data_IF_509336512878
#
_entry.id   IF_509336512878
#
_cell.length_a   1.000
_cell.length_b   1.000
_cell.length_c   1.000
_cell.angle_alpha   90.00
_cell.angle_beta   90.00
_cell.angle_gamma   90.00
#
_symmetry.space_group_name_H-M   'P 1'
#
loop_
_entity.id
_entity.type
_entity.pdbx_description
1 polymer ?
#
# COMPACT_ATOMS: atom_id res chain seq x y z
N UNK A 1 18.49 -30.00 9.67
CA UNK A 1 18.04 -29.01 9.68
C UNK A 1 18.68 -27.61 9.87
N UNK A 2 18.62 -26.33 9.17
CA UNK A 2 19.85 -25.69 9.15
C UNK A 2 18.95 -24.65 10.56
N UNK A 3 19.35 -24.04 11.75
CA UNK A 3 19.09 -23.65 12.67
C UNK A 3 18.33 -22.44 12.37
N UNK A 4 18.21 -21.50 11.41
CA UNK A 4 17.31 -20.74 10.82
C UNK A 4 15.92 -20.89 10.41
N UNK A 5 16.14 -22.50 9.76
CA UNK A 5 14.79 -22.99 9.76
C UNK A 5 14.08 -23.39 11.15
N UNK A 6 14.50 -23.86 11.81
CA UNK A 6 14.24 -24.10 13.48
C UNK A 6 13.51 -23.24 14.12
N UNK A 7 14.40 -22.17 13.90
CA UNK A 7 14.18 -21.05 14.74
C UNK A 7 12.33 -20.89 13.97
N UNK A 8 12.63 -20.44 12.53
CA UNK A 8 11.17 -20.55 11.87
C UNK A 8 10.01 -20.87 12.02
N UNK A 9 10.29 -22.40 11.96
CA UNK A 9 9.11 -23.30 12.34
C UNK A 9 8.90 -23.07 13.76
N UNK A 10 9.19 -22.52 14.65
CA UNK A 10 9.01 -22.13 15.85
C UNK A 10 8.30 -20.90 16.10
N UNK A 11 9.34 -20.39 15.81
CA UNK A 11 8.12 -18.87 15.55
C UNK A 11 6.76 -18.72 14.87
N UNK A 12 6.66 -19.25 13.84
CA UNK A 12 5.80 -19.49 13.18
C UNK A 12 4.55 -19.61 13.31
N UNK A 13 4.48 -20.57 14.58
CA UNK A 13 2.72 -20.82 15.18
C UNK A 13 2.38 -19.06 16.07
N UNK A 14 3.82 -18.50 16.29
CA UNK A 14 3.08 -17.50 17.77
C UNK A 14 2.81 -16.16 16.78
N UNK A 15 3.12 -16.03 15.23
CA UNK A 15 2.42 -14.57 14.96
C UNK A 15 1.18 -14.72 13.75
N UNK A 16 0.30 -14.82 14.87
CA UNK A 16 -1.10 -14.56 15.15
C UNK A 16 -1.75 -13.47 14.28
N UNK A 17 -2.74 -13.59 13.33
CA UNK A 17 -3.26 -12.08 12.77
C UNK A 17 -3.48 -11.07 13.47
N UNK A 18 -4.41 -11.22 14.95
CA UNK A 18 -4.85 -10.29 15.17
C UNK A 18 -3.77 -9.44 15.90
N UNK A 19 -2.37 -9.67 16.36
CA UNK A 19 -1.28 -9.08 16.85
C UNK A 19 -0.87 -8.46 15.98
N UNK A 20 -0.94 -8.51 14.45
CA UNK A 20 -0.28 -7.77 13.30
C UNK A 20 -1.77 -7.21 12.54
N UNK A 21 -3.13 -7.00 13.20
CA UNK A 21 -4.18 -6.33 12.57
C UNK A 21 -3.80 -4.90 12.07
N UNK A 22 -4.29 -4.52 11.11
CA UNK A 22 -4.08 -3.58 10.02
C UNK A 22 -5.10 -3.57 9.23
N UNK A 23 -5.86 -2.26 8.51
CA UNK A 23 -5.77 -1.15 9.28
C UNK A 23 -5.97 -0.85 10.89
N UNK A 24 -5.65 -0.40 11.42
CA UNK A 24 -6.02 0.06 12.43
C UNK A 24 -7.20 1.29 12.90
N UNK A 25 -7.97 1.88 13.80
CA UNK A 25 -8.81 2.14 14.42
C UNK A 25 -8.73 3.26 15.22
N UNK A 26 -8.44 4.47 15.58
CA UNK A 26 -8.16 5.29 16.21
C UNK A 26 -9.51 5.52 17.51
N UNK A 27 -9.60 5.19 18.58
CA UNK A 27 -10.79 5.44 19.57
C UNK A 27 -11.18 7.16 19.51
N UNK A 28 -12.72 7.51 19.72
CA UNK A 28 -12.89 8.24 19.18
C UNK A 28 -12.44 9.38 20.98
N UNK A 29 -12.25 8.92 21.69
CA UNK A 29 -11.73 9.71 22.82
C UNK A 29 -10.27 9.49 23.10
N UNK A 30 -9.30 9.32 22.26
CA UNK A 30 -8.01 9.20 22.38
C UNK A 30 -7.50 10.38 21.39
N UNK A 31 -6.20 11.07 22.17
CA UNK A 31 -5.32 11.74 21.51
C UNK A 31 -4.27 10.64 20.56
N UNK A 32 -3.97 11.28 19.19
CA UNK A 32 -3.48 10.29 18.29
C UNK A 32 -1.91 10.20 18.45
N UNK A 33 -1.01 11.13 19.12
CA UNK A 33 0.31 10.25 19.80
C UNK A 33 0.11 9.86 20.41
N UNK A 34 -1.17 9.43 21.76
CA UNK A 34 -1.38 8.86 22.96
C UNK A 34 -1.33 7.41 22.13
N UNK A 35 -2.58 7.36 21.20
CA UNK A 35 -3.11 6.09 20.56
C UNK A 35 -2.00 5.82 19.68
N UNK A 36 -0.96 6.75 19.50
CA UNK A 36 0.21 5.91 18.33
C UNK A 36 1.23 5.30 19.03
N UNK A 37 1.68 6.02 20.36
CA UNK A 37 2.60 5.57 21.30
C UNK A 37 1.84 4.00 22.07
N UNK A 38 1.17 3.88 22.35
CA UNK A 38 0.06 2.67 22.73
C UNK A 38 0.14 1.63 21.58
N UNK A 39 -0.01 1.97 20.54
CA UNK A 39 -0.35 0.51 19.18
C UNK A 39 0.98 -0.04 19.47
N UNK A 40 2.27 1.20 19.37
CA UNK A 40 3.69 0.99 19.38
C UNK A 40 3.97 0.24 20.56
N UNK A 41 3.76 0.51 21.69
CA UNK A 41 4.05 -0.06 22.90
C UNK A 41 3.54 -1.33 23.17
N UNK A 42 2.43 -1.28 22.94
CA UNK A 42 1.61 -3.21 22.90
C UNK A 42 2.82 -3.89 21.38
N UNK A 43 2.91 -3.56 20.55
CA UNK A 43 3.90 -4.83 19.88
C UNK A 43 4.59 -4.46 20.09
N UNK A 44 5.62 -3.80 20.45
CA UNK A 44 7.08 -4.10 21.55
C UNK A 44 7.41 -4.96 22.60
N UNK A 45 5.97 -5.28 23.35
CA UNK A 45 5.55 -5.44 24.46
C UNK A 45 5.41 -7.10 24.25
N UNK A 46 4.23 -7.33 22.81
CA UNK A 46 3.93 -8.67 22.44
C UNK A 46 5.36 -9.26 21.52
N UNK A 47 6.28 -8.54 20.88
CA UNK A 47 7.52 -9.34 20.51
C UNK A 47 8.84 -9.49 21.49
N UNK A 48 8.53 -8.47 22.45
CA UNK A 48 9.72 -9.08 23.59
C UNK A 48 9.20 -10.16 24.44
N UNK A 49 8.15 -10.18 24.53
CA UNK A 49 7.10 -11.29 25.45
C UNK A 49 7.87 -12.64 25.01
N UNK A 50 6.88 -12.54 23.32
CA UNK A 50 6.72 -14.00 22.65
C UNK A 50 7.77 -14.45 21.38
N UNK A 51 8.79 -13.41 21.39
CA UNK A 51 9.36 -13.64 19.88
C UNK A 51 11.07 -13.87 20.34
N UNK A 52 11.80 -12.51 21.32
CA UNK A 52 12.68 -12.09 21.69
C UNK A 52 13.09 -13.16 22.02
N UNK A 53 12.46 -14.78 22.92
CA UNK A 53 13.60 -15.28 23.53
C UNK A 53 14.10 -16.71 22.03
N UNK A 54 13.66 -16.79 20.72
CA UNK A 54 13.77 -17.58 20.01
C UNK A 54 14.45 -16.53 18.96
N UNK A 55 14.29 -15.28 18.44
CA UNK A 55 14.67 -14.45 17.76
C UNK A 55 16.11 -13.78 18.36
N UNK A 56 15.80 -13.10 19.37
CA UNK A 56 17.15 -12.21 19.94
C UNK A 56 18.20 -12.86 20.88
N UNK A 57 18.05 -14.25 21.36
CA UNK A 57 18.52 -15.31 22.13
C UNK A 57 19.36 -16.40 21.41
N UNK A 58 18.48 -17.04 20.13
CA UNK A 58 19.24 -17.85 19.54
C UNK A 58 20.05 -17.69 18.44
N UNK A 59 19.15 -16.72 17.32
CA UNK A 59 19.81 -16.18 16.11
C UNK A 59 21.29 -15.68 16.25
N UNK A 60 22.40 -15.95 15.45
CA UNK A 60 23.49 -15.26 16.14
C UNK A 60 23.77 -14.15 15.08
N UNK A 61 23.40 -13.28 15.98
CA UNK A 61 23.79 -11.55 15.41
C UNK A 61 24.88 -11.43 15.75
N UNK A 62 26.27 -11.42 15.30
CA UNK A 62 27.30 -10.89 15.90
C UNK A 62 28.31 -9.99 15.20
N UNK A 63 28.62 -8.91 15.42
CA UNK A 63 29.63 -8.30 14.59
C UNK A 63 30.64 -8.49 13.81
N UNK A 64 31.42 -7.81 13.20
CA UNK A 64 32.92 -8.14 12.90
C UNK A 64 33.89 -8.67 12.89
N UNK A 65 33.93 -8.86 14.85
CA UNK A 65 34.73 -9.39 15.46
C UNK A 65 34.34 -10.53 15.60
N UNK A 66 32.92 -11.53 15.23
CA UNK A 66 32.51 -12.03 15.81
C UNK A 66 31.99 -12.65 16.94
N UNK A 67 32.10 -11.19 17.68
CA UNK A 67 30.96 -11.46 18.87
C UNK A 67 29.56 -10.84 19.24
N UNK A 68 28.50 -11.91 20.03
CA UNK A 68 27.42 -11.42 20.02
C UNK A 68 26.92 -10.61 20.15
N UNK A 69 25.94 -9.85 19.43
CA UNK A 69 24.85 -8.73 19.88
C UNK A 69 23.48 -9.13 20.21
N UNK A 70 23.20 -8.86 21.31
CA UNK A 70 22.00 -8.78 22.06
C UNK A 70 20.97 -7.97 21.85
N UNK A 71 19.61 -8.57 21.75
CA UNK A 71 18.56 -7.79 21.41
C UNK A 71 18.28 -7.14 20.02
N UNK A 72 19.12 -7.63 18.90
CA UNK A 72 19.27 -6.98 18.06
C UNK A 72 17.88 -6.39 16.91
N UNK A 73 17.40 -7.23 17.05
CA UNK A 73 16.03 -7.20 16.87
C UNK A 73 14.86 -6.14 17.45
N UNK A 74 14.83 -6.58 18.73
CA UNK A 74 13.99 -5.58 19.29
C UNK A 74 14.48 -3.91 19.96
N UNK A 75 15.91 -3.68 19.60
CA UNK A 75 16.43 -2.41 19.43
C UNK A 75 16.00 -1.49 18.30
N UNK A 76 16.11 -2.73 17.26
CA UNK A 76 16.18 -2.08 15.75
C UNK A 76 13.85 -1.95 15.66
N UNK A 77 13.70 -2.49 16.43
CA UNK A 77 12.14 -2.24 16.61
C UNK A 77 11.68 -0.84 17.70
N UNK A 78 12.46 -0.95 18.72
CA UNK A 78 12.40 0.55 19.55
C UNK A 78 12.88 1.72 18.95
N UNK A 79 13.98 1.47 18.03
CA UNK A 79 14.26 2.32 17.28
C UNK A 79 13.38 2.95 16.28
N UNK A 80 12.89 2.26 15.21
CA UNK A 80 11.90 2.45 14.22
C UNK A 80 10.49 3.44 15.36
N UNK A 81 10.42 2.47 16.32
CA UNK A 81 8.90 3.64 17.09
C UNK A 81 9.24 4.47 17.41
N UNK A 82 10.69 5.12 18.26
CA UNK A 82 11.15 6.31 18.90
C UNK A 82 11.30 7.13 17.29
N UNK A 83 11.45 6.45 16.36
CA UNK A 83 11.66 7.25 15.54
C UNK A 83 10.31 7.78 14.66
N UNK A 84 9.87 7.61 14.72
CA UNK A 84 7.92 8.22 14.65
C UNK A 84 7.25 8.38 15.35
N UNK A 85 7.39 8.43 16.95
CA UNK A 85 7.33 9.36 17.73
C UNK A 85 7.48 10.19 17.68
N UNK A 86 8.88 10.44 17.67
CA UNK A 86 10.21 12.55 17.72
C UNK A 86 9.63 12.92 16.56
N UNK A 87 9.10 12.31 15.37
CA UNK A 87 9.19 12.70 13.77
C UNK A 87 7.30 13.60 14.48
N UNK A 88 6.71 12.49 14.84
CA UNK A 88 4.76 13.11 15.22
C UNK A 88 5.07 14.60 16.02
N UNK A 89 6.16 14.30 17.46
CA UNK A 89 5.80 15.25 18.21
C UNK A 89 6.30 16.61 17.33
N UNK A 90 7.79 16.52 16.42
CA UNK A 90 8.71 17.68 16.38
C UNK A 90 7.44 17.96 14.96
N UNK A 91 6.62 17.57 14.41
CA UNK A 91 5.93 18.28 13.88
C UNK A 91 4.61 18.87 14.40
N UNK A 92 3.97 18.60 15.19
CA UNK A 92 3.07 19.13 16.02
C UNK A 92 3.92 20.40 17.35
N UNK A 93 5.10 20.35 17.10
CA UNK A 93 5.76 21.58 17.36
C UNK A 93 5.87 22.19 16.48
N UNK A 94 5.54 22.50 15.24
CA UNK A 94 5.99 23.16 13.79
C UNK A 94 6.77 23.30 13.42
N UNK A 95 7.99 22.03 13.92
CA UNK A 95 9.35 22.05 13.35
C UNK A 95 9.44 20.52 12.02
N UNK A 96 8.29 21.58 11.22
CA UNK A 96 8.08 20.44 10.19
C UNK A 96 9.18 19.90 8.95
N UNK A 97 10.85 21.00 9.05
CA UNK A 97 12.12 21.07 8.34
C UNK A 97 12.36 19.84 9.55
N UNK A 98 12.56 20.05 10.33
CA UNK A 98 13.21 18.90 11.30
C UNK A 98 13.06 17.40 11.67
N UNK A 99 11.11 17.94 11.90
CA UNK A 99 10.74 16.17 11.46
C UNK A 99 11.11 15.49 10.55
N UNK A 100 11.10 15.92 8.70
CA UNK A 100 11.20 15.64 7.74
C UNK A 100 12.92 15.11 7.73
N UNK A 101 13.83 15.74 8.41
CA UNK A 101 15.62 15.84 8.15
C UNK A 101 15.47 14.67 9.34
N UNK A 102 15.06 14.13 11.06
CA UNK A 102 15.13 13.77 11.38
C UNK A 102 14.81 12.28 11.52
N UNK A 103 13.66 12.52 10.39
CA UNK A 103 13.02 11.23 9.96
C UNK A 103 13.75 10.47 8.88
N UNK A 104 14.57 11.30 7.93
CA UNK A 104 15.04 10.76 6.43
C UNK A 104 16.44 10.37 7.20
N UNK A 105 17.52 11.10 8.40
CA UNK A 105 18.14 10.01 8.90
C UNK A 105 18.32 9.20 9.68
N UNK A 106 17.55 8.63 10.36
CA UNK A 106 16.94 7.84 11.16
C UNK A 106 16.71 6.55 10.12
N UNK A 107 16.08 6.67 8.90
CA UNK A 107 15.80 5.77 7.90
C UNK A 107 17.27 5.08 7.20
N UNK A 108 17.94 6.14 7.02
CA UNK A 108 19.16 6.15 6.27
C UNK A 108 20.26 5.67 7.40
N UNK A 109 20.00 4.95 8.58
CA UNK A 109 20.92 4.86 9.58
C UNK A 109 21.18 3.46 9.09
N UNK A 110 22.08 2.92 9.22
CA UNK A 110 23.12 1.13 8.77
C UNK A 110 22.39 0.02 9.60
N UNK A 111 21.65 0.83 10.86
CA UNK A 111 20.97 -0.03 11.70
C UNK A 111 19.83 -0.70 10.98
N UNK A 112 18.68 0.18 9.89
CA UNK A 112 17.13 -0.12 9.54
C UNK A 112 17.42 0.42 7.96
N UNK A 113 18.53 0.43 7.17
CA UNK A 113 18.68 0.86 5.78
C UNK A 113 18.19 -0.04 4.88
N UNK A 114 18.81 -1.21 5.14
CA UNK A 114 18.30 -2.32 4.07
C UNK A 114 17.08 -3.20 4.84
N UNK A 115 16.00 -2.21 5.70
CA UNK A 115 14.66 -2.73 6.48
C UNK A 115 13.32 -2.18 5.05
N UNK A 116 13.72 -1.67 4.67
CA UNK A 116 12.93 -0.91 3.27
C UNK A 116 12.63 -1.93 2.08
N UNK A 117 11.39 -2.88 2.47
CA UNK A 117 11.08 -3.35 1.37
C UNK A 117 11.08 -2.80 0.20
N UNK A 118 11.93 -2.93 -0.96
CA UNK A 118 11.94 -3.02 -2.18
C UNK A 118 11.51 -3.88 -2.76
N UNK A 119 9.73 -4.25 -3.61
CA UNK A 119 9.59 -5.25 -4.12
C UNK A 119 9.49 -4.65 -6.02
N UNK A 120 10.38 -5.56 -6.93
CA UNK A 120 9.94 -5.65 -8.17
C UNK A 120 8.46 -5.20 -8.65
N UNK A 121 7.69 -4.64 -8.92
CA UNK A 121 6.53 -4.77 -9.87
C UNK A 121 7.24 -5.21 -11.22
N UNK A 122 7.01 -6.63 -11.86
CA UNK A 122 7.21 -7.01 -13.26
C UNK A 122 6.74 -6.00 -14.55
N UNK A 123 7.50 -5.58 -15.21
CA UNK A 123 6.53 -5.22 -16.89
C UNK A 123 5.21 -5.34 -16.90
N UNK A 124 4.65 -4.84 -17.73
CA UNK A 124 2.87 -5.33 -17.81
C UNK A 124 2.42 -5.62 -16.94
N UNK A 125 2.64 -5.35 -15.85
CA UNK A 125 1.54 -5.14 -14.53
C UNK A 125 0.12 -4.00 -14.77
N UNK A 126 -0.64 -4.44 -14.45
CA UNK A 126 -1.98 -3.98 -14.42
C UNK A 126 -2.61 -2.99 -13.32
N UNK A 127 -2.82 -1.66 -13.26
CA UNK A 127 -3.27 -1.23 -12.21
C UNK A 127 -4.62 -0.45 -12.79
N UNK A 128 -5.25 -0.24 -11.93
CA UNK A 128 -6.38 0.82 -12.43
C UNK A 128 -6.50 1.88 -11.69
N UNK A 129 -6.96 3.22 -12.03
CA UNK A 129 -7.63 4.55 -11.47
C UNK A 129 -9.11 4.91 -11.56
N UNK A 130 -9.46 5.38 -10.28
CA UNK A 130 -11.12 5.88 -10.26
C UNK A 130 -11.17 7.46 -10.62
N UNK A 131 -11.87 8.17 -11.22
CA UNK A 131 -11.86 9.52 -11.24
C UNK A 131 -13.72 9.35 -11.08
N UNK A 132 -14.40 10.32 -10.11
CA UNK A 132 -15.60 10.67 -10.15
C UNK A 132 -16.02 11.94 -11.53
N UNK A 133 -17.35 10.94 -12.11
CA UNK A 133 -18.08 12.06 -13.03
C UNK A 133 -18.24 13.42 -12.59
N UNK A 134 -17.46 14.21 -14.02
CA UNK A 134 -18.08 15.60 -13.83
C UNK A 134 -18.97 16.13 -14.88
N UNK A 135 -19.78 14.97 -15.30
CA UNK A 135 -20.92 15.06 -16.76
C UNK A 135 -19.62 15.52 -17.87
N UNK A 136 -18.41 15.20 -17.74
CA UNK A 136 -17.18 15.16 -19.07
C UNK A 136 -17.35 14.03 -19.99
N UNK A 137 -16.73 13.62 -20.97
CA UNK A 137 -16.00 12.81 -21.51
C UNK A 137 -14.69 12.82 -21.15
N UNK A 138 -14.02 11.28 -20.68
CA UNK A 138 -13.06 11.98 -20.28
C UNK A 138 -11.88 11.38 -21.03
N UNK A 139 -10.35 12.00 -21.36
CA UNK A 139 -8.97 11.73 -22.19
C UNK A 139 -8.46 10.85 -21.25
N UNK A 140 -7.24 9.94 -21.77
CA UNK A 140 -6.75 9.38 -21.12
C UNK A 140 -5.69 9.96 -19.96
N UNK A 141 -5.75 11.31 -20.15
CA UNK A 141 -4.52 12.48 -19.89
C UNK A 141 -5.26 12.81 -18.41
N UNK A 142 -6.92 12.88 -18.57
CA UNK A 142 -7.92 12.98 -17.32
C UNK A 142 -7.63 12.18 -15.94
N UNK A 143 -7.41 11.17 -16.18
CA UNK A 143 -7.30 10.05 -15.30
C UNK A 143 -6.01 10.19 -15.10
N UNK A 144 -4.76 10.95 -15.62
CA UNK A 144 -3.44 10.47 -15.57
C UNK A 144 -2.76 11.60 -13.72
N UNK A 145 -1.72 11.99 -13.77
CA UNK A 145 -1.59 12.88 -12.54
C UNK A 145 -1.79 13.99 -12.26
N UNK A 146 -2.00 15.01 -11.75
CA UNK A 146 -2.46 16.41 -11.83
C UNK A 146 -1.57 17.30 -12.61
N UNK A 147 -1.93 18.42 -13.27
CA UNK A 147 -0.36 19.02 -14.52
C UNK A 147 0.13 19.39 -13.89
N UNK A 148 1.35 20.06 -13.80
CA UNK A 148 2.09 20.72 -12.71
C UNK A 148 1.42 22.46 -12.43
N UNK A 149 0.69 22.90 -13.93
CA UNK A 149 0.18 24.66 -13.76
C UNK A 149 -1.05 24.29 -12.93
N UNK A 150 -1.48 22.96 -12.23
CA UNK A 150 -2.68 22.87 -11.68
C UNK A 150 -2.74 22.34 -10.49
N UNK A 151 -1.32 22.92 -9.96
CA UNK A 151 -1.08 22.48 -8.67
C UNK A 151 -1.77 22.87 -7.43
N UNK A 152 -2.48 23.59 -7.61
CA UNK A 152 -3.35 24.68 -6.36
C UNK A 152 -4.81 23.74 -6.47
N UNK A 153 -4.98 22.54 -7.28
CA UNK A 153 -6.07 21.92 -6.97
C UNK A 153 -5.62 20.06 -6.27
N UNK A 154 -4.00 20.25 -6.35
CA UNK A 154 -3.16 18.64 -5.94
C UNK A 154 -3.95 18.95 -3.75
N UNK A 155 -5.18 18.18 -3.90
CA UNK A 155 -5.23 18.15 -2.75
C UNK A 155 -4.45 17.09 -1.75
N UNK A 156 -4.42 16.91 -0.43
CA UNK A 156 -3.56 16.17 0.50
C UNK A 156 -4.25 14.90 0.85
N UNK A 157 -3.65 13.99 0.35
CA UNK A 157 -3.90 12.24 0.36
C UNK A 157 -2.74 11.70 1.35
N UNK A 158 -2.74 10.28 1.71
CA UNK A 158 -1.95 9.67 2.52
C UNK A 158 -0.46 10.12 2.13
N UNK A 159 0.09 9.73 0.74
CA UNK A 159 1.14 9.64 0.16
C UNK A 159 1.36 10.42 -0.54
N UNK A 160 1.25 11.92 0.13
CA UNK A 160 0.97 13.13 -1.15
C UNK A 160 1.86 14.54 -0.35
N UNK A 161 2.81 15.01 -1.08
CA UNK A 161 2.88 16.70 -0.57
C UNK A 161 2.02 17.60 -0.69
N UNK A 162 1.79 18.38 -0.40
CA UNK A 162 0.78 19.59 -1.01
C UNK A 162 1.71 20.13 -2.02
N UNK A 163 0.57 20.07 -3.32
CA UNK A 163 1.12 21.08 -4.19
C UNK A 163 2.02 20.26 -5.15
N UNK A 164 2.50 18.93 -4.73
CA UNK A 164 3.08 17.86 -5.20
C UNK A 164 2.30 16.83 -5.85
N UNK A 165 2.32 16.85 -7.28
CA UNK A 165 1.20 15.53 -7.85
C UNK A 165 1.98 14.49 -7.96
N UNK A 166 1.44 13.76 -7.38
CA UNK A 166 1.76 12.08 -7.85
C UNK A 166 0.55 10.94 -8.74
N UNK A 167 0.59 10.30 -9.13
CA UNK A 167 0.44 9.27 -9.95
C UNK A 167 0.05 8.00 -8.55
N UNK A 168 -1.55 7.93 -8.22
CA UNK A 168 -2.43 6.98 -7.21
C UNK A 168 -3.10 6.03 -8.24
N UNK A 169 -2.91 4.84 -8.10
CA UNK A 169 -3.31 3.91 -8.77
C UNK A 169 -3.61 2.71 -7.68
N UNK A 170 -4.80 1.96 -8.25
CA UNK A 170 -5.46 0.99 -7.30
C UNK A 170 -5.28 -0.47 -7.89
N UNK A 171 -4.96 -2.03 -7.53
CA UNK A 171 -4.77 -3.20 -7.14
C UNK A 171 -6.10 -3.74 -8.74
N UNK A 172 -6.72 -3.09 -8.21
CA UNK A 172 -8.42 -3.57 -9.08
C UNK A 172 -10.30 -2.52 -8.75
N UNK A 173 -10.05 -2.23 -9.86
CA UNK A 173 -11.38 -1.05 -9.74
C UNK A 173 -12.56 -1.16 -8.47
N UNK A 174 -12.48 -2.54 -7.71
CA UNK A 174 -13.09 -2.48 -6.31
C UNK A 174 -12.62 -1.30 -5.21
N UNK A 175 -10.90 -1.69 -5.19
CA UNK A 175 -10.05 -1.12 -4.31
C UNK A 175 -10.53 0.78 -4.79
N UNK A 176 -10.19 0.92 -5.91
CA UNK A 176 -10.44 2.22 -6.38
C UNK A 176 -11.54 2.62 -6.13
N UNK A 177 -12.77 1.93 -5.64
CA UNK A 177 -14.36 2.24 -5.64
C UNK A 177 -13.96 2.73 -3.84
N UNK A 178 -13.92 1.94 -3.30
CA UNK A 178 -13.50 2.29 -1.94
C UNK A 178 -12.86 3.07 -1.55
N UNK A 179 -11.93 3.80 -2.29
CA UNK A 179 -11.25 5.43 -2.13
C UNK A 179 -12.14 6.36 -2.53
N UNK A 180 -13.08 6.15 -2.79
CA UNK A 180 -13.94 7.14 -3.27
C UNK A 180 -15.33 6.70 -2.36
N UNK A 181 -14.78 6.43 -1.03
CA UNK A 181 -15.96 5.90 0.07
C UNK A 181 -17.48 5.25 -0.33
N UNK A 182 -17.58 4.55 -1.16
CA UNK A 182 -18.40 3.86 -1.66
C UNK A 182 -19.76 4.62 -2.23
N UNK A 183 -19.08 5.70 -3.40
CA UNK A 183 -20.02 6.23 -3.90
C UNK A 183 -20.60 5.68 -4.92
N UNK A 184 -21.54 5.81 -5.29
CA UNK A 184 -22.38 5.06 -6.54
C UNK A 184 -21.21 5.04 -7.78
N UNK A 185 -21.29 3.59 -7.67
CA UNK A 185 -20.32 3.05 -8.75
C UNK A 185 -20.36 3.40 -9.94
N UNK A 186 -21.33 4.03 -10.42
CA UNK A 186 -21.92 4.29 -11.69
C UNK A 186 -21.46 6.26 -12.01
N UNK A 187 -20.95 6.70 -10.84
CA UNK A 187 -20.79 7.82 -10.68
C UNK A 187 -18.76 7.46 -11.08
N UNK A 188 -18.62 7.09 -11.19
CA UNK A 188 -16.95 6.68 -11.50
C UNK A 188 -16.53 6.28 -12.66
N UNK A 189 -15.53 6.96 -13.40
CA UNK A 189 -14.92 6.57 -14.36
C UNK A 189 -13.70 5.48 -14.17
N UNK A 190 -13.53 5.00 -14.92
CA UNK A 190 -12.11 3.91 -15.12
C UNK A 190 -11.07 4.17 -15.96
N UNK A 191 -9.84 4.07 -15.57
CA UNK A 191 -8.97 3.31 -16.74
C UNK A 191 -8.12 2.50 -15.85
N UNK A 192 -7.39 1.56 -16.67
CA UNK A 192 -6.46 0.77 -16.81
C UNK A 192 -5.10 1.89 -17.02
N UNK A 193 -4.16 1.25 -16.13
CA UNK A 193 -2.46 1.61 -16.88
C UNK A 193 -1.84 0.36 -16.54
N UNK A 194 -0.90 0.55 -17.60
CA UNK A 194 0.41 -0.80 -17.91
C UNK A 194 1.43 -0.24 -17.60
N UNK A 195 2.55 -0.71 -16.27
CA UNK A 195 4.05 -0.24 -16.65
C UNK A 195 4.62 -0.82 -17.88
N UNK A 196 5.82 0.23 -18.51
CA UNK A 196 6.48 -0.10 -19.57
C UNK A 196 7.90 -0.92 -18.80
N UNK A 197 7.94 -0.91 -17.85
CA UNK A 197 9.72 -1.21 -16.98
C UNK A 197 9.20 -1.78 -16.09
N UNK A 198 10.13 -2.71 -15.08
CA UNK A 198 9.68 -2.61 -13.89
C UNK A 198 9.94 -2.13 -13.26
N UNK A 199 9.40 -1.75 -11.72
CA UNK A 199 9.51 -0.61 -11.04
C UNK A 199 9.99 -1.40 -9.59
N UNK A 200 10.84 -0.64 -8.75
CA UNK A 200 11.20 -0.67 -7.32
C UNK A 200 9.74 -0.20 -6.68
N UNK A 201 9.45 -0.75 -5.68
CA UNK A 201 8.44 -0.07 -4.91
C UNK A 201 8.68 -0.61 -3.68
N UNK A 202 8.23 0.50 -2.48
CA UNK A 202 8.73 0.50 -0.96
C UNK A 202 7.19 -0.08 -0.55
N UNK A 203 6.93 -1.84 -0.27
CA UNK A 203 6.34 -2.84 -0.02
C UNK A 203 5.46 -2.36 1.70
N UNK A 204 4.45 -2.17 1.92
CA UNK A 204 3.82 -2.46 3.49
C UNK A 204 2.33 -2.82 2.85
N UNK A 205 2.14 -4.17 3.47
CA UNK A 205 2.17 -5.42 3.40
C UNK A 205 1.23 -5.51 4.75
N UNK A 206 -0.14 -6.52 3.97
CA UNK A 206 -1.08 -6.91 5.51
C UNK A 206 -0.17 -7.95 6.13
N UNK A 207 0.27 -8.38 7.36
CA UNK A 207 0.78 -10.01 7.72
C UNK A 207 0.27 -11.05 6.69
N UNK A 208 -1.31 -11.00 6.72
CA UNK A 208 -1.84 -12.35 5.90
C UNK A 208 -1.29 -12.39 4.24
N UNK A 209 -1.07 -11.20 3.77
CA UNK A 209 -0.48 -11.27 2.06
C UNK A 209 0.90 -11.48 2.30
N UNK A 210 1.47 -10.45 3.30
CA UNK A 210 2.95 -11.10 3.47
C UNK A 210 3.26 -12.72 3.77
N UNK A 211 2.61 -12.95 4.63
CA UNK A 211 2.91 -14.63 5.25
C UNK A 211 2.81 -16.16 3.61
N UNK A 212 1.58 -15.13 2.75
CA UNK A 212 1.30 -16.02 1.70
C UNK A 212 2.45 -16.09 0.50
N UNK A 213 3.22 -14.65 0.55
CA UNK A 213 3.88 -14.59 -0.39
C UNK A 213 5.91 -15.33 0.34
N UNK A 214 5.46 -15.32 1.89
CA UNK A 214 7.05 -16.40 2.29
C UNK A 214 6.91 -17.27 2.26
N UNK A 215 5.47 -17.57 1.86
CA UNK A 215 5.27 -19.75 1.23
C UNK A 215 6.13 -19.68 0.44
N UNK A 216 5.82 -18.70 -0.79
CA UNK A 216 6.87 -19.40 -2.07
C UNK A 216 8.06 -18.78 -2.31
N UNK A 217 8.74 -17.87 -0.97
CA UNK A 217 10.30 -17.92 -1.17
C UNK A 217 10.85 -19.13 -0.47
N UNK A 218 11.93 -19.46 -0.79
CA UNK A 218 13.15 -20.43 -0.64
C UNK A 218 13.38 -20.59 1.37
N UNK A 219 13.03 -21.70 1.88
CA UNK A 219 13.17 -21.76 3.46
C UNK A 219 14.09 -21.64 4.11
N UNK A 220 15.26 -21.54 3.58
CA UNK A 220 15.99 -20.70 3.95
C UNK A 220 16.23 -19.09 4.34
N UNK A 221 15.84 -18.63 3.40
CA UNK A 221 15.42 -17.05 2.99
C UNK A 221 14.56 -16.74 4.41
N UNK A 222 13.23 -17.62 4.40
CA UNK A 222 11.89 -17.20 5.09
C UNK A 222 11.82 -16.37 6.62
N UNK A 223 13.24 -16.79 7.31
CA UNK A 223 13.58 -16.54 8.84
C UNK A 223 13.97 -14.67 8.53
N UNK A 224 14.84 -14.68 7.69
CA UNK A 224 15.24 -13.21 7.27
C UNK A 224 14.24 -12.15 6.38
N UNK A 225 13.75 -12.68 5.86
CA UNK A 225 12.43 -11.94 5.17
C UNK A 225 11.32 -11.72 6.33
N UNK A 226 11.02 -12.78 7.59
CA UNK A 226 9.86 -12.42 8.53
C UNK A 226 10.68 -11.54 9.57
N UNK A 227 12.43 -11.49 9.90
CA UNK A 227 12.62 -10.35 10.75
C UNK A 227 12.46 -8.94 9.92
N UNK A 228 12.96 -8.98 8.92
CA UNK A 228 12.45 -7.15 8.46
C UNK A 228 11.34 -7.20 8.29
N UNK A 229 10.56 -8.25 8.44
CA UNK A 229 8.74 -7.52 8.09
C UNK A 229 8.19 -7.33 9.98
N UNK A 230 8.89 -8.06 11.14
CA UNK A 230 8.85 -7.58 12.07
C UNK A 230 9.95 -6.74 12.64
N UNK A 231 10.78 -6.23 12.47
CA UNK A 231 11.17 -4.95 12.49
C UNK A 231 10.42 -3.70 11.54
N UNK A 232 10.06 -3.68 10.92
CA UNK A 232 9.39 -2.76 10.34
C UNK A 232 8.06 -2.54 10.20
N UNK A 233 7.51 -3.58 11.23
CA UNK A 233 6.11 -3.34 11.50
C UNK A 233 5.47 -2.38 12.29
N UNK A 234 6.62 -1.36 13.35
CA UNK A 234 6.41 -0.47 13.33
C UNK A 234 5.83 0.89 12.24
N UNK A 235 6.84 0.98 11.15
CA UNK A 235 6.55 1.94 10.19
C UNK A 235 5.05 1.29 9.71
N UNK A 236 5.23 0.19 9.31
CA UNK A 236 3.59 -0.28 8.47
C UNK A 236 2.26 0.17 9.65
N UNK A 237 2.58 -0.16 11.00
CA UNK A 237 1.52 0.06 12.15
C UNK A 237 1.29 1.81 11.94
N UNK A 238 2.28 2.66 11.83
CA UNK A 238 2.05 4.39 12.07
C UNK A 238 1.05 4.65 10.24
N UNK A 239 1.94 4.02 9.29
CA UNK A 239 1.00 4.44 8.19
C UNK A 239 -0.07 3.94 7.51
N UNK A 240 -0.74 3.16 8.26
CA UNK A 240 -2.03 2.51 7.50
C UNK A 240 -2.66 2.52 9.13
N UNK A 241 -2.82 3.72 9.78
CA UNK A 241 -3.87 4.25 10.79
C UNK A 241 -4.97 4.80 9.77
N UNK A 242 -6.40 4.11 10.26
CA UNK A 242 -7.55 5.24 9.68
C UNK A 242 -7.72 6.24 9.93
N UNK A 243 -8.17 7.36 8.48
CA UNK A 243 -8.34 8.48 8.96
C UNK A 243 -9.51 8.67 10.04
N UNK A 244 -9.60 9.25 11.19
CA UNK A 244 -10.64 9.30 12.24
C UNK A 244 -11.68 10.91 11.85
N UNK A 245 -11.40 11.65 10.96
CA UNK A 245 -12.20 12.76 10.61
C UNK A 245 -11.73 13.13 9.17
N UNK A 246 -12.17 12.23 8.43
CA UNK A 246 -12.45 11.84 6.92
C UNK A 246 -12.22 13.55 6.31
N UNK A 247 -13.17 14.62 6.72
CA UNK A 247 -13.40 15.92 5.96
C UNK A 247 -12.84 16.68 6.86
N UNK A 248 -11.66 16.54 8.14
CA UNK A 248 -10.82 17.48 8.61
C UNK A 248 -9.63 17.50 7.42
N UNK A 249 -9.36 19.04 7.08
CA UNK A 249 -8.32 19.29 6.19
C UNK A 249 -7.16 19.10 7.29
N UNK A 250 -6.75 18.74 8.13
CA UNK A 250 -5.28 18.44 8.98
C UNK A 250 -5.74 16.39 9.05
N UNK A 251 -4.77 15.89 8.85
CA UNK A 251 -4.83 14.36 9.08
C UNK A 251 -3.29 13.83 9.58
N UNK A 252 -3.65 14.15 11.13
CA UNK A 252 -2.38 13.60 11.78
C UNK A 252 -1.95 12.06 11.39
N UNK A 253 -2.92 11.05 11.09
CA UNK A 253 -2.60 9.90 10.42
C UNK A 253 -1.91 9.30 8.81
N UNK A 254 -1.41 10.91 8.30
CA UNK A 254 -1.17 11.49 7.28
C UNK A 254 0.83 11.85 7.63
N UNK A 255 0.90 12.13 8.60
CA UNK A 255 2.43 12.46 9.08
C UNK A 255 3.38 11.68 8.45
N UNK A 256 3.61 9.95 9.14
CA UNK A 256 4.48 9.46 9.21
C UNK A 256 4.25 9.21 7.43
N UNK A 257 3.44 8.69 6.80
CA UNK A 257 2.68 8.43 5.38
C UNK A 257 3.80 9.72 4.94
N UNK A 258 3.28 10.84 4.55
CA UNK A 258 4.12 12.15 4.02
C UNK A 258 5.63 12.19 3.98
N UNK A 259 5.76 12.04 5.55
CA UNK A 259 7.34 11.72 5.09
C UNK A 259 7.95 10.23 4.58
N UNK A 260 7.61 9.09 4.47
CA UNK A 260 7.51 8.38 4.23
C UNK A 260 7.47 8.44 2.23
N UNK A 261 6.84 9.25 2.28
CA UNK A 261 6.35 9.77 0.35
C UNK A 261 7.68 10.66 0.46
N UNK A 262 8.33 11.60 1.27
CA UNK A 262 9.37 12.51 1.03
C UNK A 262 10.61 12.18 0.58
N UNK A 263 10.95 10.93 1.83
CA UNK A 263 12.06 9.92 1.65
C UNK A 263 12.36 9.23 0.31
N UNK A 264 11.10 8.58 0.19
CA UNK A 264 11.06 7.62 -1.45
C UNK A 264 11.16 8.53 -2.40
N UNK A 265 10.51 9.93 -2.24
CA UNK A 265 10.70 11.32 -3.94
C UNK A 265 12.05 11.64 -3.68
N UNK A 266 13.19 11.18 -2.52
CA UNK A 266 14.79 11.78 -2.85
C UNK A 266 15.60 10.20 -3.01
N UNK A 267 14.99 9.02 -3.07
CA UNK A 267 15.56 7.83 -4.00
C UNK A 267 15.59 7.83 -5.33
N UNK A 268 16.16 7.67 -5.89
CA UNK A 268 16.72 7.60 -7.44
C UNK A 268 16.56 6.02 -8.08
N UNK A 269 16.44 4.97 -6.66
CA UNK A 269 16.22 3.68 -6.74
C UNK A 269 14.83 3.08 -6.71
N UNK A 270 13.97 4.17 -5.92
CA UNK A 270 12.67 3.42 -5.58
C UNK A 270 11.68 4.58 -6.17
N UNK A 271 10.40 3.88 -7.16
CA UNK A 271 9.65 4.60 -7.75
C UNK A 271 8.54 4.66 -7.48
N UNK A 272 8.44 3.97 -6.41
CA UNK A 272 6.62 4.11 -5.44
C UNK A 272 6.27 3.73 -4.23
N UNK A 273 5.46 3.49 -3.87
CA UNK A 273 4.85 2.80 -2.88
C UNK A 273 3.83 1.55 -3.09
N UNK A 274 3.93 0.62 -2.64
CA UNK A 274 2.73 -0.58 -2.59
C UNK A 274 2.13 -0.11 -1.10
N UNK A 275 1.05 -0.08 -0.90
CA UNK A 275 0.24 -0.03 0.60
C UNK A 275 -1.22 -0.54 0.65
N UNK A 276 -1.56 -1.43 1.67
CA UNK A 276 -3.10 -1.61 2.10
C UNK A 276 -4.24 -0.66 2.34
N UNK A 277 -5.09 -0.16 1.15
CA UNK A 277 -6.25 0.47 1.44
C UNK A 277 -7.19 0.62 2.99
N UNK A 278 -6.55 1.61 3.37
CA UNK A 278 -7.25 2.10 4.60
C UNK A 278 -9.05 1.69 5.00
N UNK A 279 -9.32 1.98 3.62
CA UNK A 279 -10.89 2.40 3.14
C UNK A 279 -11.36 0.93 3.33
N UNK A 280 -10.87 0.16 3.06
CA UNK A 280 -11.33 -1.52 2.53
C UNK A 280 -11.89 -2.51 3.98
N UNK A 281 -12.72 -2.94 4.12
CA UNK A 281 -13.18 -4.16 4.92
C UNK A 281 -12.42 -5.58 4.49
N UNK A 282 -11.29 -6.08 5.04
CA UNK A 282 -10.37 -6.98 4.11
C UNK A 282 -11.33 -8.57 5.01
N UNK A 283 -12.06 -8.13 5.83
CA UNK A 283 -13.01 -9.70 6.39
C UNK A 283 -13.87 -9.83 5.20
N UNK A 284 -14.51 -8.66 4.53
CA UNK A 284 -15.27 -8.80 2.99
C UNK A 284 -14.75 -9.33 2.03
N UNK A 285 -13.54 -9.87 2.03
CA UNK A 285 -12.58 -10.00 0.77
C UNK A 285 -11.96 -11.90 0.90
N UNK A 286 -12.30 -12.49 0.13
CA UNK A 286 -12.00 -13.80 -0.43
C UNK A 286 -10.82 -13.67 -0.88
N UNK A 287 -9.65 -14.71 -1.08
CA UNK A 287 -8.64 -14.45 -2.27
C UNK A 287 -8.12 -13.45 -2.85
N UNK A 288 -8.81 -12.25 -2.12
CA UNK A 288 -8.18 -10.89 -3.39
C UNK A 288 -7.73 -9.98 -2.22
N UNK A 289 -6.66 -9.22 -3.26
CA UNK A 289 -6.43 -8.24 -2.52
C UNK A 289 -6.48 -7.19 -2.51
N UNK A 290 -6.47 -5.96 -1.58
CA UNK A 290 -6.56 -4.76 -2.01
C UNK A 290 -5.85 -3.39 -1.91
N UNK A 291 -4.53 -3.18 -2.67
CA UNK A 291 -3.45 -2.61 -2.50
C UNK A 291 -3.88 -1.13 -3.10
N UNK A 292 -3.57 0.16 -2.90
CA UNK A 292 -3.00 1.22 -3.37
C UNK A 292 -1.32 0.95 -4.26
N UNK A 293 -0.91 1.72 -4.97
CA UNK A 293 0.37 2.68 -5.47
C UNK A 293 0.29 3.98 -5.46
N UNK A 294 1.70 4.73 -5.16
CA UNK A 294 1.34 5.93 -5.22
C UNK A 294 3.13 5.96 -6.08
N UNK A 295 3.22 6.81 -7.32
CA UNK A 295 4.33 7.17 -8.27
C UNK A 295 4.53 8.69 -7.64
N UNK A 296 5.32 8.79 -7.19
CA UNK A 296 5.28 10.48 -6.90
C UNK A 296 6.37 10.89 -8.39
N UNK A 297 6.33 12.35 -8.87
CA UNK A 297 7.01 12.66 -9.96
C UNK A 297 8.00 13.15 -9.14
N UNK A 298 9.37 12.63 -9.82
CA UNK A 298 10.75 13.21 -9.29
C UNK A 298 11.30 14.45 -10.04
N UNK A 299 11.25 14.69 -11.21
CA UNK A 299 11.30 15.53 -12.45
C UNK A 299 10.05 16.73 -12.11
N UNK A 300 10.32 17.65 -11.56
CA UNK A 300 8.89 19.06 -11.82
C UNK A 300 8.97 19.73 -12.76
N UNK A 301 8.34 19.80 -13.58
CA UNK A 301 8.03 21.07 -15.26
C UNK A 301 7.36 22.42 -14.75
N UNK A 302 7.26 22.96 -15.30
CA UNK A 302 6.54 24.19 -15.03
C UNK A 302 4.80 23.94 -16.06
N UNK A 303 4.83 22.98 -16.64
CA UNK A 303 3.42 22.55 -17.47
C UNK A 303 3.30 21.22 -18.12
N UNK A 304 2.66 20.73 -17.84
CA UNK A 304 2.05 19.17 -18.28
C UNK A 304 2.45 18.15 -17.37
N UNK A 305 2.58 17.03 -17.82
CA UNK A 305 2.98 15.82 -17.34
C UNK A 305 4.70 15.67 -16.92
N UNK A 306 5.04 15.06 -15.67
CA UNK A 306 5.56 14.53 -15.45
C UNK A 306 6.25 13.15 -16.57
N UNK A 307 7.28 13.48 -17.15
CA UNK A 307 7.81 12.87 -18.89
C UNK A 307 7.96 11.38 -18.18
N UNK A 308 8.78 11.38 -17.36
CA UNK A 308 9.22 9.79 -16.66
C UNK A 308 7.89 8.73 -16.47
N UNK A 309 7.01 9.47 -16.27
CA UNK A 309 5.77 8.65 -15.63
C UNK A 309 4.94 8.48 -17.12
N UNK A 310 5.31 9.43 -17.82
CA UNK A 310 4.46 9.20 -19.72
C UNK A 310 5.04 8.23 -20.30
N UNK A 311 6.73 7.84 -19.81
CA UNK A 311 7.26 7.01 -20.49
C UNK A 311 7.19 5.46 -19.52
N UNK A 312 6.91 5.90 -18.21
CA UNK A 312 6.83 4.47 -17.43
C UNK A 312 4.65 3.82 -17.67
N UNK A 313 4.00 4.24 -18.02
CA UNK A 313 2.73 4.23 -18.14
C UNK A 313 1.94 4.30 -19.29
N UNK A 314 1.50 2.93 -20.28
CA UNK A 314 0.27 3.09 -21.04
C UNK A 314 -0.91 3.09 -20.22
N UNK A 315 -2.20 3.74 -20.73
CA UNK A 315 -3.44 4.63 -20.36
C UNK A 315 -4.56 3.68 -21.13
N UNK A 316 -5.47 3.09 -20.78
CA UNK A 316 -6.81 3.28 -21.49
C UNK A 316 -7.44 4.18 -21.63
N UNK A 317 -8.38 4.21 -22.89
CA UNK A 317 -9.46 5.14 -23.37
C UNK A 317 -10.21 4.77 -21.43
N UNK A 318 -10.53 6.14 -21.01
CA UNK A 318 -11.06 5.82 -19.74
C UNK A 318 -12.79 5.15 -20.34
N UNK A 319 -13.62 4.54 -18.79
CA UNK A 319 -15.09 4.35 -19.34
C UNK A 319 -15.19 4.31 -17.93
N UNK A 320 -17.02 4.14 -17.85
CA UNK A 320 -17.70 3.93 -16.69
C UNK A 320 -18.73 2.53 -17.09
N UNK A 321 -19.03 2.17 -15.58
CA UNK A 321 -20.27 1.44 -15.66
C UNK A 321 -21.49 1.50 -16.76
N UNK A 322 -22.17 2.58 -17.25
CA UNK A 322 -22.89 2.29 -17.88
C UNK A 322 -22.74 2.52 -19.10
N UNK A 323 -21.86 3.29 -19.60
CA UNK A 323 -21.11 3.32 -20.74
C UNK A 323 -20.87 1.42 -21.60
N UNK A 324 -20.25 0.97 -20.64
CA UNK A 324 -19.63 -0.50 -20.96
C UNK A 324 -21.55 -1.25 -21.03
N UNK A 325 -22.54 -0.93 -20.21
CA UNK A 325 -23.76 -1.55 -20.37
C UNK A 325 -24.02 -1.16 -21.62
N UNK A 326 -23.94 -0.21 -22.12
CA UNK A 326 -24.98 0.23 -23.58
C UNK A 326 -24.28 -0.06 -24.84
N UNK A 327 -22.54 -0.32 -24.53
CA UNK A 327 -21.70 -0.89 -26.03
C UNK A 327 -21.89 -2.92 -25.68
N UNK A 328 -22.07 -2.95 -24.43
CA UNK A 328 -22.44 -4.49 -24.12
C UNK A 328 -23.72 -5.05 -23.91
N UNK A 329 -24.68 -4.53 -24.05
CA UNK A 329 -26.19 -4.68 -23.50
C UNK A 329 -26.58 -6.30 -23.33
N UNK A 330 -26.35 -6.49 -21.95
CA UNK A 330 -26.52 -8.04 -22.01
C UNK A 330 -27.18 -9.25 -23.71
N UNK A 331 -26.96 -9.87 -24.55
CA UNK A 331 -27.86 -10.03 -25.20
C UNK A 331 -28.35 -11.19 -24.11
N UNK A 332 -29.77 -11.73 -24.80
CA UNK A 332 -30.95 -12.28 -23.92
C UNK A 332 -30.41 -13.36 -24.70
N UNK A 333 -28.90 -14.02 -24.29
CA UNK A 333 -28.06 -15.21 -24.46
C UNK A 333 -28.39 -16.51 -23.41
N UNK A 334 -30.12 -17.20 -23.54
CA UNK A 334 -29.95 -18.81 -23.14
C UNK A 334 -28.78 -19.29 -23.56
N UNK A 335 -27.21 -19.84 -23.16
CA UNK A 335 -26.31 -20.61 -23.73
C UNK A 335 -25.95 -21.09 -22.29
N UNK A 336 -26.71 -22.08 -21.86
CA UNK A 336 -26.48 -23.48 -22.02
C UNK A 336 -25.06 -24.32 -22.27
N UNK A 337 -24.25 -23.94 -22.52
CA UNK A 337 -22.72 -24.73 -23.15
C UNK A 337 -21.68 -24.00 -22.89
N UNK A 338 -21.03 -24.90 -21.80
CA UNK A 338 -19.99 -24.87 -20.81
C UNK A 338 -18.86 -24.72 -21.58
N UNK A 339 -18.55 -23.25 -21.91
CA UNK A 339 -17.05 -22.90 -22.04
C UNK A 339 -16.42 -22.99 -21.15
N UNK A 340 -15.54 -23.80 -20.88
CA UNK A 340 -14.52 -23.48 -19.21
C UNK A 340 -14.42 -22.59 -18.63
N UNK A 341 -15.30 -22.00 -17.44
CA UNK A 341 -14.71 -20.62 -17.26
C UNK A 341 -14.24 -20.92 -16.33
N UNK A 342 -12.67 -20.82 -16.48
CA UNK A 342 -11.68 -20.66 -15.52
C UNK A 342 -12.82 -20.24 -13.95
N UNK A 343 -12.40 -20.43 -12.42
CA UNK A 343 -13.22 -20.13 -11.82
C UNK A 343 -12.65 -19.54 -11.37
N UNK A 344 -12.83 -18.02 -10.97
CA UNK A 344 -12.33 -16.79 -10.59
C UNK A 344 -12.31 -17.21 -8.62
N UNK A 345 -11.26 -17.71 -8.17
CA UNK A 345 -10.86 -18.32 -6.63
C UNK A 345 -11.57 -16.76 -5.48
N UNK A 346 -11.82 -15.49 -6.22
CA UNK A 346 -11.52 -14.60 -5.69
C UNK A 346 -13.19 -14.16 -5.63
N UNK A 347 -13.31 -13.90 -4.42
CA UNK A 347 -14.79 -13.94 -3.90
C UNK A 347 -14.84 -12.21 -2.61
N UNK A 348 -15.89 -11.76 -3.23
CA UNK A 348 -16.52 -10.39 -2.36
C UNK A 348 -17.79 -10.74 -1.68
N UNK A 349 -17.78 -9.73 -0.26
CA UNK A 349 -19.09 -9.97 0.18
C UNK A 349 -19.42 -8.05 0.65
N UNK A 350 -19.91 -7.74 -0.43
CA UNK A 350 -20.85 -6.39 -0.62
C UNK A 350 -21.68 -6.54 0.49
N UNK A 351 -23.07 -7.66 0.56
CA UNK A 351 -23.76 -7.83 1.58
C UNK A 351 -23.34 -8.56 2.66
N UNK A 352 -23.86 -8.53 3.72
CA UNK A 352 -23.08 -9.36 4.78
C UNK A 352 -23.50 -10.68 4.55
N UNK A 353 -22.73 -11.69 4.59
CA UNK A 353 -23.29 -12.92 4.54
C UNK A 353 -23.28 -13.47 2.64
N UNK A 354 -23.37 -12.37 2.31
CA UNK A 354 -23.21 -12.43 0.84
C UNK A 354 -22.38 -12.65 -0.30
N UNK A 355 -22.06 -13.79 -0.23
CA UNK A 355 -20.17 -14.07 -1.06
C UNK A 355 -20.47 -14.35 -2.60
N UNK A 356 -19.97 -13.25 -3.32
CA UNK A 356 -20.08 -13.27 -5.07
C UNK A 356 -18.69 -13.27 -5.72
N UNK A 357 -18.75 -14.48 -6.62
CA UNK A 357 -17.58 -14.40 -7.06
C UNK A 357 -17.28 -13.12 -7.96
N UNK A 358 -15.95 -12.63 -7.53
CA UNK A 358 -15.56 -11.36 -8.13
C UNK A 358 -15.59 -10.55 -9.45
N UNK A 359 -15.62 -11.93 -10.52
CA UNK A 359 -15.80 -11.70 -11.86
C UNK A 359 -17.29 -11.20 -12.23
N UNK A 360 -18.09 -12.18 -11.31
CA UNK A 360 -19.67 -11.72 -11.81
C UNK A 360 -20.19 -10.38 -11.26
N UNK A 361 -19.48 -9.51 -10.35
CA UNK A 361 -19.58 -8.42 -9.94
C UNK A 361 -19.66 -6.99 -11.10
N UNK A 362 -20.51 -6.34 -11.19
CA UNK A 362 -19.63 -4.75 -11.79
C UNK A 362 -18.38 -4.68 -11.75
N UNK A 363 -17.84 -4.30 -10.55
CA UNK A 363 -15.87 -4.53 -10.61
C UNK A 363 -15.20 -5.61 -11.36
N UNK A 364 -15.88 -6.93 -11.15
CA UNK A 364 -14.61 -7.56 -12.48
C UNK A 364 -15.05 -7.57 -13.63
N UNK A 365 -16.51 -7.40 -14.03
CA UNK A 365 -16.79 -7.69 -15.48
C UNK A 365 -15.97 -5.88 -16.27
N UNK A 366 -16.23 -4.54 -15.13
CA UNK A 366 -15.72 -3.33 -15.93
C UNK A 366 -14.03 -4.01 -16.02
N UNK A 367 -13.47 -4.25 -14.71
CA UNK A 367 -11.82 -4.66 -14.67
C UNK A 367 -11.70 -5.59 -16.09
N UNK A 368 -12.24 -6.80 -16.54
CA UNK A 368 -11.76 -7.49 -17.54
C UNK A 368 -12.69 -6.68 -18.81
N UNK A 369 -13.58 -6.05 -19.02
CA UNK A 369 -13.12 -4.74 -19.75
C UNK A 369 -12.17 -3.87 -20.42
N UNK A 370 -11.97 -3.62 -18.72
CA UNK A 370 -10.26 -2.56 -19.35
C UNK A 370 -9.61 -3.82 -19.42
N UNK A 371 -9.02 -4.84 -18.71
CA UNK A 371 -7.70 -5.51 -19.58
C UNK A 371 -7.20 -5.73 -20.83
N UNK A 372 -8.81 -5.83 -21.33
CA UNK A 372 -8.70 -6.57 -22.79
C UNK A 372 -8.18 -5.06 -23.40
N UNK A 373 -8.35 -3.67 -23.19
CA UNK A 373 -8.58 -2.54 -24.13
C UNK A 373 -7.01 -2.39 -23.89
N UNK A 374 -6.87 -1.56 -25.35
CA UNK A 374 -5.79 -0.79 -25.90
C UNK A 374 -5.43 0.20 -25.00
N UNK A 375 -3.95 0.68 -25.29
CA UNK A 375 -3.21 1.36 -23.86
C UNK A 375 -2.54 2.18 -25.11
N UNK A 376 -2.89 3.48 -24.71
CA UNK A 376 -1.61 4.99 -24.92
C UNK A 376 -1.12 5.40 -24.07
N UNK A 377 -0.28 6.32 -24.77
CA UNK A 377 0.78 7.16 -24.21
C UNK A 377 -0.03 8.58 -23.64
N UNK A 378 0.27 8.68 -22.65
CA UNK A 378 -0.84 10.59 -22.08
C UNK A 378 -0.08 11.08 -23.32
N UNK A 379 -0.55 12.46 -23.93
CA UNK A 379 -0.50 13.59 -24.07
C UNK A 379 -0.35 14.94 -23.61
#
# INVERSE_FOLDING_TARGET
MSIYKDIYDRIRPLIEKENFKIPNNQPCNTYFLEFLEQILNEYQGFYETNLAKYIDSEVPFNDEEGKRNENVTLNKIKYISETIIKTVQLYYDGKIQKASEYFTKRLNDELVNDLIFSTTIKENENFYRARKDDCQLYHPSDLFHIKFELREIVSTARYSIPGLPALYLGNNTYTCWQEFEKSKFRDLWFAKMTNQREMEVTSILRIEDFLKELQSINSVLQLTFLLRYLVTFPLILATTIKVKNGRATFKPEYIIPQMLIEYITSKSTIDGIKFPSTKVNYSSLHNMQAYNYVFPVKKIEKSGYCEQLVEDFLVTKPTCLDMEDIIHNPPIIGTTHGYGTTIDKREIEIIKEVKVPYNKTSFGKLENRLKNRETYRVE
#
